data_IF_457916788842
#
_entry.id   IF_457916788842
#
_cell.length_a   1.000
_cell.length_b   1.000
_cell.length_c   1.000
_cell.angle_alpha   90.00
_cell.angle_beta   90.00
_cell.angle_gamma   90.00
#
_symmetry.space_group_name_H-M   'P 1'
#
loop_
_entity.id
_entity.type
_entity.pdbx_description
1 polymer ?
#
# COMPACT_ATOMS: atom_id res chain seq x y z
N UNK A 1 10.69 22.61 14.39
CA UNK A 1 10.00 22.28 16.04
C UNK A 1 11.15 23.30 16.69
N UNK A 2 11.92 22.34 17.28
CA UNK A 2 12.93 23.11 18.41
C UNK A 2 12.88 24.48 18.67
N UNK A 3 13.37 25.16 17.03
CA UNK A 3 13.68 26.72 17.41
C UNK A 3 12.17 27.66 17.08
N UNK A 4 11.11 27.00 17.43
CA UNK A 4 9.49 27.77 17.60
C UNK A 4 9.83 27.56 18.93
N UNK A 5 9.42 26.28 19.47
CA UNK A 5 9.22 25.67 20.71
C UNK A 5 10.56 25.97 21.87
N UNK A 6 11.67 26.36 21.77
CA UNK A 6 12.48 26.57 22.62
C UNK A 6 13.18 27.41 22.42
N UNK A 7 13.42 28.05 21.42
CA UNK A 7 13.99 29.29 20.97
C UNK A 7 13.33 30.67 20.56
N UNK A 8 12.01 30.41 20.58
CA UNK A 8 10.88 31.21 20.76
C UNK A 8 10.21 31.95 19.10
N UNK A 9 11.17 31.30 18.24
CA UNK A 9 11.06 32.18 16.94
C UNK A 9 10.05 32.09 16.29
N UNK A 10 9.46 33.15 15.25
CA UNK A 10 8.12 32.87 14.80
C UNK A 10 7.87 31.75 13.95
N UNK A 11 6.83 30.61 13.63
CA UNK A 11 6.61 29.97 12.44
C UNK A 11 6.85 30.26 11.50
N UNK A 12 6.43 31.64 10.84
CA UNK A 12 6.58 32.12 8.91
C UNK A 12 7.95 32.20 9.47
N UNK A 13 9.27 32.77 9.92
CA UNK A 13 10.45 32.48 9.49
C UNK A 13 11.44 31.39 9.44
N UNK A 14 10.93 30.39 10.49
CA UNK A 14 11.33 29.04 10.49
C UNK A 14 11.02 27.60 9.57
N UNK A 15 9.63 28.18 8.97
CA UNK A 15 9.58 27.16 7.95
C UNK A 15 9.92 27.94 6.82
N UNK A 16 10.35 29.36 6.69
CA UNK A 16 10.97 29.78 5.24
C UNK A 16 12.46 28.96 5.07
N UNK A 17 12.95 29.25 6.96
CA UNK A 17 14.30 29.18 6.51
C UNK A 17 14.99 27.63 6.72
N UNK A 18 14.07 26.69 6.63
CA UNK A 18 14.05 25.24 6.81
C UNK A 18 13.43 24.70 5.22
N UNK A 19 12.82 25.74 4.62
CA UNK A 19 12.47 25.41 2.98
C UNK A 19 11.01 25.03 2.91
N UNK A 20 10.59 25.03 4.20
CA UNK A 20 8.95 24.35 4.12
C UNK A 20 7.97 25.89 4.00
N UNK A 21 6.65 25.22 4.20
CA UNK A 21 5.76 26.25 4.02
C UNK A 21 4.92 26.06 5.38
N UNK A 22 4.47 27.26 5.66
CA UNK A 22 3.67 27.13 7.55
C UNK A 22 2.66 26.32 7.65
N UNK A 23 1.95 25.50 6.07
CA UNK A 23 1.27 24.44 6.78
C UNK A 23 2.09 23.06 6.69
N UNK A 24 2.82 23.10 5.88
CA UNK A 24 4.16 21.94 6.49
C UNK A 24 4.85 22.10 7.74
N UNK A 25 5.24 22.99 8.74
CA UNK A 25 5.23 23.22 10.00
C UNK A 25 4.02 22.59 11.05
N UNK A 26 3.31 23.27 10.47
CA UNK A 26 1.85 22.45 11.71
C UNK A 26 1.46 21.12 11.30
N UNK A 27 1.61 20.29 9.92
CA UNK A 27 1.18 19.00 9.70
C UNK A 27 2.73 18.49 10.60
N UNK A 28 3.98 18.98 10.29
CA UNK A 28 5.04 18.25 11.20
C UNK A 28 4.94 18.44 13.01
N UNK A 29 4.51 19.77 13.36
CA UNK A 29 4.15 19.37 14.47
C UNK A 29 3.02 18.94 15.26
N UNK A 30 1.88 18.96 14.36
CA UNK A 30 0.75 17.58 14.85
C UNK A 30 1.61 16.40 15.01
N UNK A 31 1.98 15.79 14.09
CA UNK A 31 2.54 14.65 13.83
C UNK A 31 3.52 14.43 14.78
N UNK A 32 4.75 15.52 15.26
CA UNK A 32 5.05 15.28 16.41
C UNK A 32 4.36 14.80 17.58
N UNK A 33 3.41 15.86 18.08
CA UNK A 33 3.07 15.38 18.95
C UNK A 33 2.24 14.62 19.61
N UNK A 34 1.49 13.61 18.13
CA UNK A 34 0.85 12.74 18.71
C UNK A 34 2.13 11.44 18.59
N UNK A 35 2.85 11.44 17.79
CA UNK A 35 3.90 10.41 18.24
C UNK A 35 5.16 10.16 17.97
N UNK A 36 6.04 11.76 18.89
CA UNK A 36 7.32 12.13 18.99
C UNK A 36 7.78 11.94 17.42
N UNK A 37 9.21 11.59 17.96
CA UNK A 37 10.32 11.57 16.82
C UNK A 37 9.30 10.48 15.71
N UNK A 38 9.00 9.99 15.91
CA UNK A 38 7.97 8.61 14.92
C UNK A 38 7.32 8.72 14.40
N UNK A 39 6.20 10.21 14.64
CA UNK A 39 5.64 10.25 13.55
C UNK A 39 6.71 11.21 12.60
N UNK A 40 7.65 11.89 12.30
CA UNK A 40 8.41 12.48 11.67
C UNK A 40 8.85 11.59 10.14
N UNK A 41 8.72 10.58 10.71
CA UNK A 41 9.13 9.05 9.70
C UNK A 41 8.53 8.65 8.69
N UNK A 42 9.21 8.48 7.57
CA UNK A 42 8.34 8.53 6.02
C UNK A 42 7.69 7.11 6.78
N UNK A 43 6.22 7.32 6.09
CA UNK A 43 5.41 6.13 6.72
C UNK A 43 5.46 5.32 5.60
N UNK A 44 5.01 3.98 5.11
CA UNK A 44 4.59 3.12 3.87
C UNK A 44 3.63 3.67 3.50
N UNK A 45 4.55 3.98 1.96
CA UNK A 45 3.77 5.01 0.82
C UNK A 45 2.87 3.56 0.27
N UNK A 46 1.92 4.10 -0.36
CA UNK A 46 1.33 3.39 -1.68
C UNK A 46 0.37 1.68 -1.05
N UNK A 47 -0.67 1.22 -1.28
CA UNK A 47 -1.25 0.07 -1.54
C UNK A 47 -0.25 -1.11 -0.78
N UNK A 48 -0.73 -1.63 0.08
CA UNK A 48 -0.09 -2.98 0.45
C UNK A 48 -0.10 -4.23 -0.26
N UNK A 49 -1.46 -4.21 -0.58
CA UNK A 49 -2.47 -5.37 -0.97
C UNK A 49 -2.73 -5.43 -2.71
N UNK A 50 -2.67 -6.44 -3.04
CA UNK A 50 -3.20 -6.50 -5.08
C UNK A 50 -5.02 -6.38 -4.79
N UNK A 51 -5.05 -4.79 -5.21
CA UNK A 51 -7.19 -4.75 -5.15
C UNK A 51 -7.52 -5.29 -6.05
N UNK A 52 -6.77 -6.33 -7.00
CA UNK A 52 -8.27 -6.87 -8.03
C UNK A 52 -7.57 -8.38 -7.70
N UNK A 53 -6.96 -8.74 -6.85
CA UNK A 53 -6.82 -10.32 -6.27
C UNK A 53 -7.71 -10.13 -5.05
N UNK A 54 -8.57 -10.00 -4.78
CA UNK A 54 -8.99 -10.07 -3.44
C UNK A 54 -8.98 -11.59 -2.90
N UNK A 55 -9.58 -11.67 -1.49
CA UNK A 55 -9.53 -12.86 -1.03
C UNK A 55 -10.81 -13.99 -2.21
N UNK A 56 -11.72 -13.14 -2.28
CA UNK A 56 -13.07 -13.96 -3.43
C UNK A 56 -12.23 -14.81 -4.57
N UNK A 57 -11.15 -13.68 -5.13
CA UNK A 57 -10.58 -14.25 -6.60
C UNK A 57 -9.63 -15.11 -5.95
N UNK A 58 -9.19 -14.91 -5.24
CA UNK A 58 -8.50 -16.00 -4.91
C UNK A 58 -8.88 -17.94 -4.74
N UNK A 59 -9.56 -17.73 -4.00
CA UNK A 59 -10.74 -18.95 -3.51
C UNK A 59 -10.92 -19.71 -4.85
N UNK A 60 -11.54 -18.38 -5.41
CA UNK A 60 -12.00 -18.86 -7.45
C UNK A 60 -11.06 -19.20 -7.71
N UNK A 61 -9.99 -18.76 -7.80
CA UNK A 61 -8.62 -19.46 -8.49
C UNK A 61 -8.17 -21.02 -7.92
N UNK A 62 -8.28 -20.34 -6.86
CA UNK A 62 -8.22 -22.37 -6.25
C UNK A 62 -8.84 -23.19 -6.46
N UNK A 63 -10.17 -23.29 -6.57
CA UNK A 63 -11.28 -23.77 -6.87
C UNK A 63 -10.96 -24.46 -8.24
N UNK A 64 -10.75 -23.52 -9.66
CA UNK A 64 -10.58 -24.08 -10.82
C UNK A 64 -9.15 -24.90 -11.04
N UNK A 65 -7.79 -24.28 -9.96
CA UNK A 65 -6.80 -24.98 -9.93
C UNK A 65 -6.86 -26.35 -9.35
N UNK A 66 -7.79 -26.54 -8.58
CA UNK A 66 -8.36 -28.13 -7.88
C UNK A 66 -9.25 -29.21 -8.69
N UNK A 67 -9.96 -28.42 -9.80
CA UNK A 67 -10.76 -28.59 -10.64
C UNK A 67 -9.80 -29.39 -11.98
N UNK A 68 -9.07 -28.37 -12.47
CA UNK A 68 -7.66 -29.05 -13.22
C UNK A 68 -6.20 -28.27 -13.03
N UNK A 69 -5.86 -29.11 -12.66
CA UNK A 69 -4.28 -28.90 -11.65
C UNK A 69 -3.78 -28.25 -13.39
N UNK A 70 -3.96 -28.44 -14.94
CA UNK A 70 -3.09 -28.53 -15.64
C UNK A 70 -3.58 -26.92 -16.17
N UNK A 71 -4.65 -26.21 -15.57
CA UNK A 71 -5.02 -24.76 -16.11
C UNK A 71 -3.59 -23.82 -15.85
N UNK A 72 -3.46 -22.82 -17.00
CA UNK A 72 -2.25 -22.00 -17.17
C UNK A 72 -2.63 -20.51 -16.84
N UNK A 73 -1.92 -19.75 -16.06
CA UNK A 73 -2.32 -18.28 -16.11
C UNK A 73 -3.04 -17.96 -16.82
N UNK A 74 -2.71 -17.85 -18.01
CA UNK A 74 -3.74 -17.40 -19.33
C UNK A 74 -4.90 -17.96 -19.50
N UNK A 75 -5.26 -18.69 -18.90
CA UNK A 75 -6.70 -19.40 -18.95
C UNK A 75 -7.69 -18.77 -17.63
N UNK A 76 -7.08 -18.78 -16.57
CA UNK A 76 -7.64 -18.29 -15.15
C UNK A 76 -7.80 -16.49 -15.69
N UNK A 77 -7.20 -15.97 -16.13
CA UNK A 77 -7.59 -14.28 -16.58
C UNK A 77 -8.99 -14.18 -17.23
N UNK A 78 -8.96 -14.98 -18.41
CA UNK A 78 -10.08 -15.39 -19.53
C UNK A 78 -11.54 -15.92 -18.19
N UNK A 79 -11.15 -16.97 -17.34
CA UNK A 79 -12.24 -17.29 -16.15
C UNK A 79 -12.49 -16.20 -15.29
N UNK A 80 -11.65 -15.32 -14.33
CA UNK A 80 -11.86 -14.25 -13.96
C UNK A 80 -12.30 -13.16 -14.81
N UNK A 81 -12.14 -12.68 -15.78
CA UNK A 81 -12.91 -11.92 -16.69
C UNK A 81 -14.69 -12.58 -16.99
N UNK A 82 -14.99 -13.27 -16.65
CA UNK A 82 -16.35 -13.99 -17.14
C UNK A 82 -16.92 -14.33 -15.51
N UNK A 83 -16.25 -14.47 -14.95
CA UNK A 83 -16.95 -14.68 -13.24
C UNK A 83 -17.10 -13.44 -12.69
N UNK A 84 -16.09 -12.78 -13.09
CA UNK A 84 -15.52 -11.06 -12.34
C UNK A 84 -15.79 -9.81 -12.62
N UNK A 85 -16.03 -10.28 -13.70
CA UNK A 85 -15.88 -8.14 -15.00
C UNK A 85 -14.36 -7.96 -15.21
N UNK A 86 -13.54 -8.76 -13.78
CA UNK A 86 -12.54 -8.45 -13.85
C UNK A 86 -11.07 -8.37 -15.24
N UNK A 87 -10.54 -7.40 -15.02
CA UNK A 87 -9.27 -7.60 -16.14
C UNK A 87 -8.06 -7.66 -14.97
N UNK A 88 -7.24 -8.41 -15.35
CA UNK A 88 -5.99 -9.14 -14.47
C UNK A 88 -4.98 -9.35 -15.22
N UNK A 89 -3.65 -9.48 -15.08
CA UNK A 89 -2.52 -9.89 -16.58
C UNK A 89 -2.05 -11.23 -15.69
N UNK A 90 -1.79 -11.98 -16.31
CA UNK A 90 -1.35 -13.39 -16.09
C UNK A 90 0.23 -13.15 -15.30
N UNK A 91 0.70 -12.43 -14.87
CA UNK A 91 1.78 -12.45 -13.95
C UNK A 91 1.22 -11.92 -12.46
N UNK A 92 0.13 -11.09 -12.96
CA UNK A 92 -0.29 -10.52 -11.14
C UNK A 92 -1.03 -12.13 -10.78
N UNK A 93 -1.92 -13.05 -11.02
CA UNK A 93 -2.08 -14.31 -10.86
C UNK A 93 -0.78 -15.38 -10.26
N UNK A 94 -0.09 -15.34 -11.52
CA UNK A 94 1.67 -15.89 -10.75
C UNK A 94 1.90 -15.63 -9.54
N UNK A 95 2.28 -14.19 -9.30
CA UNK A 95 3.00 -13.68 -7.98
C UNK A 95 1.92 -13.78 -6.90
N UNK A 96 0.79 -13.85 -6.99
CA UNK A 96 -0.31 -13.81 -6.29
C UNK A 96 -0.13 -15.51 -5.51
N UNK A 97 -0.09 -16.75 -6.67
CA UNK A 97 0.55 -18.16 -6.20
C UNK A 97 1.39 -17.94 -5.84
N UNK A 98 2.37 -17.68 -5.80
CA UNK A 98 3.87 -17.73 -5.08
C UNK A 98 3.44 -16.93 -4.09
N UNK A 99 3.00 -16.37 -3.65
CA UNK A 99 2.56 -15.56 -2.65
C UNK A 99 1.89 -16.82 -1.31
N UNK A 100 1.05 -17.18 -2.22
CA UNK A 100 0.27 -18.45 -1.01
C UNK A 100 1.17 -19.36 -0.59
N UNK A 101 1.84 -20.06 -1.98
CA UNK A 101 2.78 -20.85 -1.71
C UNK A 101 3.85 -20.52 -0.30
N UNK A 102 4.21 -19.50 -0.68
CA UNK A 102 5.22 -18.75 0.38
C UNK A 102 4.62 -18.76 1.75
N UNK A 103 3.12 -18.58 2.38
CA UNK A 103 2.41 -18.46 3.20
C UNK A 103 2.33 -19.80 4.01
N UNK A 104 2.60 -21.08 3.02
CA UNK A 104 2.08 -22.16 3.43
C UNK A 104 0.46 -22.90 3.59
N UNK A 105 -0.06 -21.73 2.68
CA UNK A 105 -1.47 -21.65 2.44
C UNK A 105 -1.85 -22.56 1.13
#
# INVERSE_FOLDING_TARGET
>A
LRRVRQDGEPVSKVAKMFGFSRVSYYQIQHAYDQQGLAGLMPHQRGPRHAHKLTEDVMVFISACKNQKASLQATDLVIQIKQHFGLSVHPRSIERALQRQLKKGL
#
